data_IF_747911286069
#
_entry.id   IF_747911286069
#
_cell.length_a   1.000
_cell.length_b   1.000
_cell.length_c   1.000
_cell.angle_alpha   90.00
_cell.angle_beta   90.00
_cell.angle_gamma   90.00
#
_symmetry.space_group_name_H-M   'P 1'
#
loop_
_entity.id
_entity.type
_entity.pdbx_description
1 polymer ?
#
# COMPACT_ATOMS: atom_id res chain seq x y z
N UNK A 1 -27.54 24.03 -70.51
CA UNK A 1 -27.31 25.65 -69.32
C UNK A 1 -28.07 24.95 -67.99
N UNK A 2 -29.64 24.54 -68.16
CA UNK A 2 -30.16 24.19 -67.24
C UNK A 2 -30.25 23.20 -65.94
N UNK A 3 -29.26 22.22 -66.38
CA UNK A 3 -28.86 20.95 -65.55
C UNK A 3 -27.19 21.58 -64.44
N UNK A 4 -26.89 22.09 -64.92
CA UNK A 4 -25.26 23.06 -64.62
C UNK A 4 -26.12 24.27 -62.79
N UNK A 5 -27.02 24.76 -63.41
CA UNK A 5 -27.46 25.78 -62.62
C UNK A 5 -28.26 24.76 -60.97
N UNK A 6 -28.76 23.71 -61.33
CA UNK A 6 -29.70 22.71 -60.57
C UNK A 6 -28.45 21.98 -59.54
N UNK A 7 -27.44 21.82 -59.78
CA UNK A 7 -26.48 21.15 -59.35
C UNK A 7 -25.89 22.02 -58.61
N UNK A 8 -25.19 23.42 -58.99
CA UNK A 8 -24.41 24.32 -57.89
C UNK A 8 -26.20 24.75 -56.72
N UNK A 9 -27.28 25.37 -57.32
CA UNK A 9 -27.85 25.21 -55.96
C UNK A 9 -28.44 24.34 -54.93
N UNK A 10 -27.23 22.98 -55.48
CA UNK A 10 -27.86 21.48 -53.95
C UNK A 10 -26.62 21.71 -53.25
N UNK A 11 -25.35 22.31 -54.35
CA UNK A 11 -24.11 22.19 -53.30
C UNK A 11 -24.20 23.46 -52.39
N UNK A 12 -24.52 24.59 -52.56
CA UNK A 12 -24.79 25.77 -51.86
C UNK A 12 -25.83 25.59 -51.08
N UNK A 13 -27.03 24.96 -50.88
CA UNK A 13 -27.94 24.65 -49.99
C UNK A 13 -27.63 23.43 -49.22
N UNK A 14 -26.05 22.76 -49.19
CA UNK A 14 -25.71 21.68 -48.64
C UNK A 14 -24.84 22.02 -47.88
N UNK A 15 -24.08 23.31 -47.75
CA UNK A 15 -23.10 24.37 -47.08
C UNK A 15 -23.66 24.59 -46.16
N UNK A 16 -24.96 25.40 -46.24
CA UNK A 16 -25.90 25.98 -45.38
C UNK A 16 -26.53 25.15 -44.18
N UNK A 17 -26.67 24.11 -44.50
CA UNK A 17 -27.37 23.25 -43.54
C UNK A 17 -26.23 22.84 -42.67
N UNK A 18 -24.90 22.84 -42.83
CA UNK A 18 -23.41 22.21 -41.80
C UNK A 18 -23.09 23.56 -41.21
N UNK A 19 -23.73 24.39 -41.39
CA UNK A 19 -23.41 26.03 -40.19
C UNK A 19 -24.47 25.67 -39.01
N UNK A 20 -25.20 25.10 -39.01
CA UNK A 20 -26.58 25.06 -38.11
C UNK A 20 -26.13 24.30 -36.50
N UNK A 21 -25.43 23.32 -37.09
CA UNK A 21 -24.65 22.23 -35.61
C UNK A 21 -23.52 22.62 -35.31
N UNK A 22 -23.80 24.45 -34.65
CA UNK A 22 -22.84 24.80 -33.99
C UNK A 22 -23.62 24.14 -31.97
N UNK A 23 -23.14 22.95 -31.92
CA UNK A 23 -23.14 22.27 -30.74
C UNK A 23 -23.81 23.27 -29.81
N UNK A 24 -24.71 23.89 -28.86
CA UNK A 24 -25.25 24.43 -27.59
C UNK A 24 -24.16 24.39 -26.79
N UNK A 25 -23.05 24.70 -26.93
CA UNK A 25 -22.44 24.72 -25.79
C UNK A 25 -22.80 25.14 -24.24
N UNK A 26 -23.64 24.58 -23.71
CA UNK A 26 -23.96 24.93 -22.54
C UNK A 26 -22.91 25.25 -21.39
N UNK A 27 -22.65 26.44 -21.39
CA UNK A 27 -21.91 26.95 -20.04
C UNK A 27 -22.01 26.10 -18.98
N UNK A 28 -21.34 25.21 -18.26
CA UNK A 28 -21.21 25.67 -16.91
C UNK A 28 -21.78 26.87 -15.87
N UNK A 29 -22.76 26.81 -14.71
CA UNK A 29 -22.60 28.04 -14.13
C UNK A 29 -21.45 28.49 -13.16
N UNK A 30 -21.02 29.21 -12.96
CA UNK A 30 -20.11 29.17 -11.94
C UNK A 30 -20.76 29.03 -10.32
N UNK A 31 -22.11 28.59 -10.10
CA UNK A 31 -22.75 28.21 -8.76
C UNK A 31 -22.62 26.78 -8.79
N UNK A 32 -22.66 25.84 -10.32
CA UNK A 32 -22.69 24.49 -10.30
C UNK A 32 -21.31 24.15 -10.30
N UNK A 33 -19.95 24.78 -10.68
CA UNK A 33 -18.58 24.46 -10.29
C UNK A 33 -18.67 24.14 -9.11
N UNK A 34 -19.17 25.62 -8.06
CA UNK A 34 -19.16 25.51 -6.69
C UNK A 34 -19.83 24.46 -5.91
N UNK A 35 -21.15 24.22 -6.18
CA UNK A 35 -21.61 22.85 -5.63
C UNK A 35 -20.60 22.00 -6.01
N UNK A 36 -20.52 21.49 -6.90
CA UNK A 36 -19.82 20.40 -7.08
C UNK A 36 -18.30 20.42 -6.51
N UNK A 37 -17.54 21.53 -6.51
CA UNK A 37 -16.00 20.93 -5.62
C UNK A 37 -16.82 21.02 -4.31
N UNK A 38 -17.43 21.85 -3.87
CA UNK A 38 -17.79 21.46 -2.25
C UNK A 38 -18.31 19.93 -1.90
N UNK A 39 -18.96 19.65 -2.80
CA UNK A 39 -19.71 17.94 -2.27
C UNK A 39 -18.06 17.34 -2.64
N UNK A 40 -17.09 17.29 -3.69
CA UNK A 40 -16.44 16.34 -3.39
C UNK A 40 -15.24 16.46 -2.35
N UNK A 41 -15.15 17.95 -1.80
CA UNK A 41 -14.35 18.26 -0.82
C UNK A 41 -14.36 17.42 -0.02
N UNK A 42 -16.09 17.12 0.26
CA UNK A 42 -16.98 16.36 1.82
C UNK A 42 -16.49 15.05 1.29
N UNK A 43 -16.83 14.69 0.45
CA UNK A 43 -16.34 13.11 0.11
C UNK A 43 -14.43 12.33 0.52
N UNK A 44 -13.94 13.48 0.09
CA UNK A 44 -12.56 13.40 -0.07
C UNK A 44 -12.04 13.21 1.25
N UNK A 45 -12.33 14.02 2.21
CA UNK A 45 -12.35 14.53 3.51
C UNK A 45 -12.16 13.63 4.15
N UNK A 46 -13.53 12.60 4.17
CA UNK A 46 -13.67 11.40 4.73
C UNK A 46 -13.13 10.10 4.26
N UNK A 47 -12.92 10.04 2.98
CA UNK A 47 -12.48 9.03 2.57
C UNK A 47 -10.49 9.00 2.95
N UNK A 48 -10.23 9.97 2.94
CA UNK A 48 -8.86 10.34 3.26
C UNK A 48 -8.14 9.43 4.67
N UNK A 49 -9.57 9.86 5.73
CA UNK A 49 -9.19 9.15 6.96
C UNK A 49 -8.86 7.48 6.72
N UNK A 50 -9.82 7.28 6.40
CA UNK A 50 -10.46 5.72 6.23
C UNK A 50 -8.97 5.11 5.60
N UNK A 51 -8.60 5.86 4.21
CA UNK A 51 -7.17 5.28 3.71
C UNK A 51 -5.79 5.30 4.67
N UNK A 52 -5.62 6.03 5.15
CA UNK A 52 -4.96 6.16 6.16
C UNK A 52 -4.37 5.69 7.23
N UNK A 53 -5.63 5.35 7.95
CA UNK A 53 -5.93 4.03 9.02
C UNK A 53 -5.55 2.72 8.74
N UNK A 54 -6.02 2.77 7.73
CA UNK A 54 -5.49 1.37 6.54
C UNK A 54 -4.38 0.95 6.50
N UNK A 55 -4.13 1.95 5.70
CA UNK A 55 -2.28 2.30 5.14
C UNK A 55 -1.40 2.11 6.59
N UNK A 56 -1.62 2.74 7.53
CA UNK A 56 -1.08 1.90 8.91
C UNK A 56 -0.83 0.77 9.20
N UNK A 57 -2.42 0.06 9.41
CA UNK A 57 -2.78 -1.25 9.59
C UNK A 57 -1.97 -2.46 9.06
N UNK A 58 -1.97 -2.13 7.13
CA UNK A 58 -1.20 -2.67 6.17
C UNK A 58 0.29 -2.57 6.61
N UNK A 59 1.07 -1.84 6.98
CA UNK A 59 2.47 -1.95 7.21
C UNK A 59 3.17 -2.72 8.81
N UNK A 60 1.75 -2.36 9.67
CA UNK A 60 1.81 -2.87 11.04
C UNK A 60 2.15 -4.52 10.57
N UNK A 61 0.87 -4.82 9.67
CA UNK A 61 0.52 -6.45 9.40
C UNK A 61 1.62 -6.91 8.95
N UNK A 62 2.14 -6.44 7.82
CA UNK A 62 3.63 -6.15 6.87
C UNK A 62 4.55 -6.68 7.78
N UNK A 63 5.65 -5.85 8.64
CA UNK A 63 6.01 -6.05 9.50
C UNK A 63 6.11 -7.26 10.81
N UNK A 64 4.39 -7.51 10.86
CA UNK A 64 4.92 -9.05 11.41
C UNK A 64 5.08 -10.08 10.69
N UNK A 65 4.21 -10.01 10.17
CA UNK A 65 4.75 -11.20 8.71
C UNK A 65 6.53 -11.54 8.60
N UNK A 66 7.02 -10.44 7.98
CA UNK A 66 8.31 -10.56 7.78
C UNK A 66 9.13 -10.61 9.09
N UNK A 67 8.48 -10.47 10.58
CA UNK A 67 8.75 -11.08 11.75
C UNK A 67 8.95 -12.56 12.00
N UNK A 68 7.89 -12.86 11.30
CA UNK A 68 7.78 -14.82 11.79
C UNK A 68 8.58 -15.21 10.44
N UNK A 69 8.95 -14.37 9.25
CA UNK A 69 9.54 -15.34 8.39
C UNK A 69 11.00 -15.37 8.51
N UNK A 70 11.07 -14.11 9.23
CA UNK A 70 13.05 -13.92 9.57
C UNK A 70 13.10 -14.97 10.43
N UNK A 71 12.01 -15.32 11.66
CA UNK A 71 12.42 -16.18 12.90
C UNK A 71 12.33 -17.85 11.89
N UNK A 72 11.35 -18.08 11.19
CA UNK A 72 11.64 -19.13 10.73
C UNK A 72 13.07 -19.43 9.42
N UNK A 73 13.34 -18.41 8.97
CA UNK A 73 14.90 -18.50 8.45
C UNK A 73 15.82 -18.63 9.36
N UNK A 74 15.83 -17.97 10.63
CA UNK A 74 16.89 -18.66 11.66
C UNK A 74 16.70 -20.01 11.69
N UNK A 75 15.46 -20.56 11.99
CA UNK A 75 15.24 -21.59 12.71
C UNK A 75 15.83 -22.95 11.36
N UNK A 76 15.74 -22.67 10.79
CA UNK A 76 15.90 -23.28 9.22
C UNK A 76 17.67 -22.83 9.50
N UNK A 77 18.17 -22.02 9.23
CA UNK A 77 19.75 -21.76 9.41
C UNK A 77 20.20 -22.90 10.49
N UNK A 78 19.42 -22.63 11.34
CA UNK A 78 20.14 -23.86 13.16
C UNK A 78 20.16 -24.91 12.53
N UNK A 79 18.95 -25.58 11.56
CA UNK A 79 18.82 -26.48 11.47
C UNK A 79 20.19 -27.29 10.64
N UNK A 80 20.35 -26.39 9.54
CA UNK A 80 21.73 -26.88 9.00
C UNK A 80 23.50 -26.53 9.08
N UNK A 81 23.24 -25.62 10.48
CA UNK A 81 24.26 -24.96 11.57
C UNK A 81 24.49 -25.80 12.86
N UNK A 82 23.98 -27.30 12.91
CA UNK A 82 23.75 -27.95 13.65
C UNK A 82 23.75 -26.97 15.26
N UNK A 83 22.53 -26.17 14.88
CA UNK A 83 21.95 -25.69 16.13
C UNK A 83 22.59 -24.49 16.31
N UNK A 84 23.43 -23.82 15.63
CA UNK A 84 24.24 -22.46 15.81
C UNK A 84 23.50 -21.44 15.34
N UNK A 85 23.49 -20.42 15.95
CA UNK A 85 22.46 -18.87 15.65
C UNK A 85 23.58 -18.43 14.51
N UNK A 86 23.06 -17.73 14.09
CA UNK A 86 23.57 -16.98 12.46
C UNK A 86 23.61 -15.86 13.80
N UNK A 87 25.34 -14.99 12.98
CA UNK A 87 25.28 -13.63 13.62
C UNK A 87 24.98 -12.27 13.85
N UNK A 88 24.16 -12.47 12.84
CA UNK A 88 23.83 -11.48 11.53
C UNK A 88 22.42 -11.92 11.16
N UNK A 89 21.91 -11.16 10.54
CA UNK A 89 20.57 -11.44 9.40
C UNK A 89 21.03 -11.55 7.93
N UNK A 90 22.27 -11.29 7.65
CA UNK A 90 23.20 -11.14 6.34
C UNK A 90 23.92 -12.78 6.14
N UNK A 91 23.49 -13.33 7.31
CA UNK A 91 24.65 -14.85 7.18
C UNK A 91 23.08 -15.76 6.70
N UNK A 92 22.10 -15.20 6.81
CA UNK A 92 20.75 -16.44 6.37
C UNK A 92 20.94 -16.14 4.79
N UNK A 93 21.09 -14.71 4.75
CA UNK A 93 20.96 -14.86 3.24
C UNK A 93 22.12 -15.52 2.60
N UNK A 94 23.27 -15.13 3.26
CA UNK A 94 24.76 -16.17 2.51
C UNK A 94 24.80 -17.45 2.72
N UNK A 95 23.60 -18.33 3.31
CA UNK A 95 23.51 -19.48 3.53
C UNK A 95 22.54 -20.32 2.39
N UNK A 96 21.81 -18.91 2.42
CA UNK A 96 20.65 -19.78 0.97
C UNK A 96 18.98 -19.82 1.45
N UNK A 97 19.01 -19.51 3.22
CA UNK A 97 17.88 -19.80 3.62
C UNK A 97 16.78 -18.67 3.75
N UNK A 98 17.09 -17.21 3.80
CA UNK A 98 16.30 -16.27 2.93
C UNK A 98 17.01 -15.16 1.60
N UNK A 99 16.18 -15.15 0.75
CA UNK A 99 16.51 -14.68 -0.76
C UNK A 99 16.42 -13.45 0.01
N UNK A 100 16.14 -12.25 0.65
CA UNK A 100 15.81 -11.07 1.03
C UNK A 100 15.39 -10.75 2.44
N UNK A 101 16.28 -10.06 3.25
CA UNK A 101 16.24 -10.06 4.28
C UNK A 101 15.48 -7.81 3.61
N UNK A 102 14.20 -7.70 3.97
CA UNK A 102 14.28 -6.21 3.83
C UNK A 102 14.24 -5.64 5.02
N UNK A 103 14.07 -4.23 4.95
CA UNK A 103 13.88 -3.41 6.17
C UNK A 103 12.34 -3.17 6.28
N UNK A 104 11.94 -3.10 7.52
CA UNK A 104 10.48 -2.86 7.78
C UNK A 104 9.64 -1.62 6.61
N UNK A 105 8.44 -1.91 7.37
CA UNK A 105 7.71 -0.91 6.58
C UNK A 105 8.06 0.45 6.65
N UNK A 106 8.42 0.77 7.57
CA UNK A 106 8.90 2.26 8.00
C UNK A 106 10.41 2.43 7.70
N UNK A 107 11.03 1.86 7.27
CA UNK A 107 13.01 1.91 7.00
C UNK A 107 14.10 1.58 7.38
N UNK A 108 13.53 1.23 8.89
CA UNK A 108 14.50 0.48 9.38
C UNK A 108 14.88 -0.89 9.74
N UNK A 109 16.02 -1.07 10.18
CA UNK A 109 16.65 -2.67 9.98
C UNK A 109 15.74 -3.73 11.46
N UNK A 110 15.35 -4.67 10.98
CA UNK A 110 15.53 -5.94 11.83
C UNK A 110 16.33 -6.09 12.74
N UNK A 111 15.74 -6.30 14.64
CA UNK A 111 16.81 -6.52 15.34
C UNK A 111 16.70 -8.19 15.42
N UNK A 112 17.93 -9.36 15.42
CA UNK A 112 17.79 -9.95 16.10
C UNK A 112 18.65 -10.43 17.32
N UNK A 113 17.95 -11.23 18.33
CA UNK A 113 19.01 -11.58 18.90
C UNK A 113 18.80 -13.36 19.31
N UNK A 114 19.56 -13.60 18.93
CA UNK A 114 19.59 -15.49 18.96
C UNK A 114 21.16 -16.15 19.93
N UNK A 115 20.82 -17.10 20.92
CA UNK A 115 19.54 -16.86 21.97
C UNK A 115 18.60 -15.83 21.71
N UNK A 116 17.85 -15.71 21.93
CA UNK A 116 16.69 -14.81 22.60
C UNK A 116 16.61 -14.90 23.72
N UNK A 117 15.77 -13.80 24.49
CA UNK A 117 15.68 -13.44 25.45
C UNK A 117 14.31 -13.71 26.61
N UNK A 118 13.02 -13.89 25.61
CA UNK A 118 11.82 -14.09 25.36
C UNK A 118 11.19 -15.45 24.76
N UNK A 119 11.79 -15.93 23.49
CA UNK A 119 11.82 -16.83 22.92
C UNK A 119 12.92 -17.47 22.57
N UNK A 120 13.05 -18.77 21.91
CA UNK A 120 14.39 -19.30 21.24
C UNK A 120 15.11 -18.17 20.20
N UNK A 121 14.14 -17.54 19.72
CA UNK A 121 14.99 -16.65 19.27
C UNK A 121 14.11 -15.32 18.76
N UNK A 122 14.38 -14.25 19.57
CA UNK A 122 14.02 -12.74 19.36
C UNK A 122 14.38 -12.08 18.05
N UNK A 123 12.96 -11.65 17.31
CA UNK A 123 13.15 -10.43 16.40
C UNK A 123 12.35 -9.53 16.62
N UNK A 124 13.04 -8.50 16.30
CA UNK A 124 11.69 -7.07 16.94
C UNK A 124 12.27 -6.04 15.33
N UNK A 125 11.35 -5.29 15.25
CA UNK A 125 11.24 -4.28 14.45
C UNK A 125 10.76 -3.15 15.18
N UNK A 126 11.54 -1.83 14.89
CA UNK A 126 11.48 -0.71 15.93
C UNK A 126 10.11 -0.20 15.51
N UNK A 127 9.13 -0.56 14.82
CA UNK A 127 7.93 0.31 14.36
C UNK A 127 7.92 1.46 13.75
N UNK A 128 6.97 2.46 13.62
CA UNK A 128 7.03 3.42 13.25
C UNK A 128 7.95 4.71 13.69
N UNK A 129 7.96 4.58 14.87
CA UNK A 129 8.67 5.63 15.67
C UNK A 129 10.29 5.18 15.34
N UNK A 130 10.65 4.16 15.03
CA UNK A 130 12.16 3.59 14.69
C UNK A 130 13.04 3.86 15.88
N UNK A 131 12.42 3.54 17.47
CA UNK A 131 13.44 3.61 18.51
C UNK A 131 12.45 1.96 19.02
N UNK A 132 14.02 0.91 19.82
CA UNK A 132 13.62 -0.20 20.27
C UNK A 132 12.71 0.37 21.69
N UNK A 133 12.27 -0.41 22.16
CA UNK A 133 11.79 -0.89 23.34
C UNK A 133 11.02 0.27 23.79
N UNK A 134 9.64 0.56 22.63
CA UNK A 134 8.79 1.28 22.84
C UNK A 134 7.77 0.15 22.72
N UNK A 135 6.04 0.58 22.49
CA UNK A 135 4.89 0.41 22.98
C UNK A 135 4.63 -0.17 21.53
N UNK A 136 4.87 -0.09 20.59
CA UNK A 136 4.79 0.14 18.95
C UNK A 136 6.06 -0.87 18.05
N UNK A 137 6.98 -1.20 19.02
CA UNK A 137 7.75 -2.59 18.64
C UNK A 137 6.95 -3.95 18.26
N UNK A 138 7.24 -4.13 16.76
CA UNK A 138 6.85 -5.46 16.43
C UNK A 138 7.72 -6.50 16.82
N UNK A 139 7.17 -7.87 17.43
CA UNK A 139 7.97 -8.51 17.43
C UNK A 139 7.28 -9.98 17.07
N UNK A 140 7.97 -11.33 17.49
CA UNK A 140 7.57 -12.75 17.88
C UNK A 140 7.13 -13.56 18.61
N UNK A 141 6.92 -12.50 19.80
CA UNK A 141 6.73 -13.19 21.26
C UNK A 141 5.36 -12.23 21.64
N UNK A 142 4.94 -11.55 21.37
CA UNK A 142 3.69 -10.51 21.77
C UNK A 142 2.74 -11.30 21.23
N UNK A 143 2.32 -11.86 20.22
CA UNK A 143 0.87 -12.60 19.56
C UNK A 143 1.09 -13.87 20.21
N UNK A 144 1.55 -14.20 21.04
CA UNK A 144 0.91 -15.58 21.43
C UNK A 144 0.65 -15.27 23.14
N UNK A 145 -0.09 -14.05 23.40
CA UNK A 145 -0.59 -13.81 24.76
C UNK A 145 -2.05 -13.22 24.48
N UNK A 146 -2.30 -12.75 23.38
CA UNK A 146 -3.76 -12.51 22.73
C UNK A 146 -4.39 -12.89 21.80
N UNK A 147 -4.67 -14.18 22.16
CA UNK A 147 -6.30 -14.86 22.03
C UNK A 147 -7.09 -14.94 23.06
N UNK A 148 -8.03 -14.08 23.64
CA UNK A 148 -9.07 -13.72 24.42
C UNK A 148 -10.33 -15.24 24.41
N UNK A 149 -10.02 -16.03 23.23
CA UNK A 149 -11.47 -16.07 22.87
C UNK A 149 -11.44 -18.08 22.60
N UNK A 150 -9.83 -18.09 23.07
CA UNK A 150 -10.04 -20.24 23.62
C UNK A 150 -11.56 -20.47 24.77
N UNK A 151 -12.46 -19.85 24.52
CA UNK A 151 -13.14 -19.93 25.89
C UNK A 151 -14.65 -20.18 26.21
N UNK A 152 -14.93 -20.17 24.99
CA UNK A 152 -16.69 -20.77 25.11
C UNK A 152 -17.25 -21.90 24.51
#
# INVERSE_FOLDING_TARGET
MKKLLSLQQRLLTRQLNAASALSRQRGMTLIEIMVVVAIISLVMGGVGLMAFNSFKQAQTDTAKKDVVQIQQAVEMYKLGKRSKCPKTLQDLKTAGVAAKISKDPWGNDYEMKCPGEKTEVDIVSAGPDGELGTEDDINNYTDEEADPDEGK
#
